data_IF_187816971253
#
_entry.id   IF_187816971253
#
_cell.length_a   1.000
_cell.length_b   1.000
_cell.length_c   1.000
_cell.angle_alpha   90.00
_cell.angle_beta   90.00
_cell.angle_gamma   90.00
#
_symmetry.space_group_name_H-M   'P 1'
#
loop_
_entity.id
_entity.type
_entity.pdbx_description
1 polymer ?
#
# COMPACT_ATOMS: atom_id res chain seq x y z
N UNK A 1 26.15 -15.73 62.19
CA UNK A 1 24.95 -15.64 61.74
C UNK A 1 24.36 -14.49 60.65
N UNK A 2 24.43 -14.89 59.01
CA UNK A 2 24.07 -13.26 57.98
C UNK A 2 22.91 -13.80 57.45
N UNK A 3 22.46 -13.15 56.93
CA UNK A 3 21.21 -13.56 56.76
C UNK A 3 21.35 -12.67 55.30
N UNK A 4 21.57 -13.66 54.30
CA UNK A 4 21.38 -13.19 52.97
C UNK A 4 20.31 -12.46 52.20
N UNK A 5 20.24 -11.21 52.27
CA UNK A 5 18.92 -10.39 51.62
C UNK A 5 18.81 -10.77 50.07
N UNK A 6 18.14 -11.69 49.69
CA UNK A 6 17.65 -12.04 48.14
C UNK A 6 16.84 -10.44 47.82
N UNK A 7 17.43 -9.87 47.00
CA UNK A 7 16.78 -8.70 45.90
C UNK A 7 15.63 -9.85 45.14
N UNK A 8 14.43 -9.44 45.48
CA UNK A 8 13.33 -10.34 44.22
C UNK A 8 13.68 -9.17 43.76
N UNK A 9 14.17 -9.31 41.95
CA UNK A 9 13.93 -8.61 40.88
C UNK A 9 13.17 -8.78 40.48
N UNK A 10 12.03 -8.05 40.73
CA UNK A 10 11.21 -7.13 39.38
C UNK A 10 11.02 -7.71 38.13
N UNK A 11 10.82 -9.12 37.82
CA UNK A 11 10.37 -8.97 36.58
C UNK A 11 9.17 -8.45 36.42
N UNK A 12 9.28 -7.26 35.50
CA UNK A 12 8.17 -6.58 35.05
C UNK A 12 8.56 -7.75 33.77
N UNK A 13 7.10 -8.08 33.28
CA UNK A 13 6.62 -8.88 31.49
C UNK A 13 7.30 -8.06 30.88
N UNK A 14 8.32 -8.48 29.93
CA UNK A 14 9.02 -7.61 29.28
C UNK A 14 7.27 -7.52 28.03
N UNK A 15 7.37 -6.11 27.74
CA UNK A 15 6.24 -5.55 27.14
C UNK A 15 6.87 -6.62 25.54
N UNK A 16 5.98 -7.57 25.44
CA UNK A 16 5.91 -7.96 24.08
C UNK A 16 5.88 -7.30 23.18
N UNK A 17 6.19 -6.52 21.95
CA UNK A 17 6.18 -5.28 21.14
C UNK A 17 5.35 -6.39 20.18
N UNK A 18 4.34 -5.77 19.52
CA UNK A 18 3.78 -6.36 18.59
C UNK A 18 4.72 -6.53 17.34
N UNK A 19 4.70 -7.55 16.58
CA UNK A 19 5.81 -7.22 15.10
C UNK A 19 5.51 -6.43 14.70
N UNK A 20 6.31 -5.68 14.37
CA UNK A 20 6.23 -4.57 13.01
C UNK A 20 5.23 -5.23 11.92
N UNK A 21 4.66 -4.45 11.51
CA UNK A 21 3.72 -4.50 10.24
C UNK A 21 4.61 -4.91 9.28
N UNK A 22 4.61 -5.96 8.45
CA UNK A 22 5.73 -6.35 7.07
C UNK A 22 5.60 -5.52 6.17
N UNK A 23 6.73 -4.97 5.80
CA UNK A 23 6.99 -4.22 4.47
C UNK A 23 6.51 -4.57 3.39
N UNK A 24 5.51 -4.12 2.66
CA UNK A 24 4.68 -4.21 2.30
C UNK A 24 5.89 -4.42 0.58
N UNK A 25 7.23 -4.07 0.67
CA UNK A 25 7.80 -3.91 -0.55
C UNK A 25 9.17 -4.42 -0.14
N UNK A 26 9.75 -5.19 -1.06
CA UNK A 26 11.06 -5.83 -0.80
C UNK A 26 12.13 -5.16 -1.23
N UNK A 27 13.35 -5.92 -0.33
CA UNK A 27 14.33 -4.46 0.10
C UNK A 27 15.41 -4.32 -0.98
N UNK A 28 15.29 -2.93 -0.96
CA UNK A 28 15.77 -2.24 -1.80
C UNK A 28 15.19 -1.58 -2.93
N UNK A 29 13.69 -1.97 -3.21
CA UNK A 29 12.72 -1.12 -3.93
C UNK A 29 12.35 0.06 -3.61
N UNK A 30 12.08 0.87 -4.27
CA UNK A 30 11.58 2.01 -4.64
C UNK A 30 9.92 2.37 -3.36
N UNK A 31 9.98 3.10 -3.20
CA UNK A 31 8.10 3.25 -2.49
C UNK A 31 8.04 4.62 -3.34
N UNK A 32 7.67 4.14 -4.38
CA UNK A 32 6.13 4.87 -5.10
C UNK A 32 5.37 5.08 -4.99
N UNK A 33 4.75 6.30 -5.14
CA UNK A 33 3.05 6.33 -4.82
C UNK A 33 2.82 7.79 -5.69
N UNK A 34 1.28 7.33 -6.28
CA UNK A 34 1.05 8.98 -6.95
C UNK A 34 0.87 9.76 -6.07
N UNK A 35 0.11 11.28 -6.51
CA UNK A 35 0.26 12.32 -6.41
C UNK A 35 -1.32 11.77 -5.51
N UNK A 36 -2.22 11.94 -5.90
CA UNK A 36 -3.51 11.27 -4.93
C UNK A 36 -3.38 10.00 -3.87
N UNK A 37 -2.49 9.09 -4.42
CA UNK A 37 -2.25 8.69 -2.98
C UNK A 37 -1.40 8.66 -1.57
N UNK A 38 -0.54 9.67 -2.16
CA UNK A 38 0.34 10.12 -1.10
C UNK A 38 -0.68 11.08 -0.22
N UNK A 39 -1.63 11.48 -0.76
CA UNK A 39 -2.70 12.79 -0.08
C UNK A 39 -3.50 11.74 0.77
N UNK A 40 -4.19 10.57 -0.08
CA UNK A 40 -5.19 9.66 0.77
C UNK A 40 -4.43 9.08 1.70
N UNK A 41 -2.85 8.87 2.06
CA UNK A 41 -2.04 8.26 3.34
C UNK A 41 -1.59 9.12 3.85
N UNK A 42 -1.88 10.55 3.76
CA UNK A 42 -1.77 11.37 4.72
C UNK A 42 -2.96 11.62 5.45
N UNK A 43 -3.99 12.09 4.63
CA UNK A 43 -5.52 12.56 4.98
C UNK A 43 -5.87 11.21 5.97
N UNK A 44 -5.54 9.51 5.92
CA UNK A 44 -5.83 8.56 6.70
C UNK A 44 -4.89 8.85 7.75
N UNK A 45 -3.59 9.06 8.07
CA UNK A 45 -2.44 9.16 9.21
C UNK A 45 -2.97 10.41 10.03
N UNK A 46 -3.48 11.19 9.41
CA UNK A 46 -4.12 12.46 10.05
C UNK A 46 -4.98 12.38 10.99
N UNK A 47 -6.05 11.65 10.66
CA UNK A 47 -7.51 10.78 10.82
C UNK A 47 -6.88 9.82 12.32
N UNK A 48 -6.27 9.04 12.01
CA UNK A 48 -6.08 8.09 13.03
C UNK A 48 -5.32 8.84 13.99
N UNK A 49 -3.99 10.07 13.95
CA UNK A 49 -3.55 10.52 15.23
C UNK A 49 -4.76 12.00 15.32
N UNK A 50 -5.23 12.49 15.03
CA UNK A 50 -6.29 13.06 15.64
C UNK A 50 -7.94 13.26 16.22
N UNK A 51 -8.30 12.09 15.28
CA UNK A 51 -9.47 11.29 15.75
C UNK A 51 -9.25 10.37 16.36
N UNK A 52 -8.76 8.79 16.21
CA UNK A 52 -9.01 7.76 16.61
C UNK A 52 -8.26 7.63 17.63
N UNK A 53 -7.16 8.09 17.55
CA UNK A 53 -6.29 7.51 18.57
C UNK A 53 -6.70 8.49 20.22
N UNK A 54 -6.89 9.73 19.93
CA UNK A 54 -7.54 10.29 21.26
C UNK A 54 -8.89 9.86 21.67
N UNK A 55 -10.06 9.25 20.56
CA UNK A 55 -10.98 8.64 20.98
C UNK A 55 -10.62 7.10 21.57
N UNK A 56 -9.86 6.78 21.34
CA UNK A 56 -9.48 5.62 21.73
C UNK A 56 -8.77 5.49 23.28
N UNK A 57 -8.22 6.78 23.65
CA UNK A 57 -7.34 6.91 24.57
C UNK A 57 -8.71 7.29 25.77
N UNK A 58 -9.59 7.99 25.11
CA UNK A 58 -10.82 8.88 26.43
C UNK A 58 -11.87 7.56 26.37
N UNK A 59 -11.92 6.21 25.86
CA UNK A 59 -12.94 5.68 26.12
C UNK A 59 -13.17 5.14 27.14
N UNK A 60 -14.44 4.75 27.50
CA UNK A 60 -14.73 4.45 28.91
C UNK A 60 -13.65 2.91 29.92
N UNK A 61 -13.34 2.70 30.48
CA UNK A 61 -12.96 0.97 30.92
C UNK A 61 -13.42 0.04 30.70
N UNK A 62 -12.82 -0.86 29.08
CA UNK A 62 -13.64 -1.72 28.59
C UNK A 62 -14.05 -1.56 27.48
N UNK A 63 -14.30 -0.72 26.77
CA UNK A 63 -14.83 -0.07 25.34
C UNK A 63 -13.94 -0.28 24.44
N UNK A 64 -12.80 -0.01 25.08
CA UNK A 64 -11.35 -0.11 23.42
C UNK A 64 -10.21 -0.66 25.25
N UNK A 65 -9.87 -2.18 24.01
CA UNK A 65 -8.64 -3.04 24.84
C UNK A 65 -7.35 -1.87 24.02
N UNK A 66 -6.37 -2.65 25.36
CA UNK A 66 -5.30 -2.20 24.96
C UNK A 66 -4.40 -2.57 23.23
N UNK A 67 -5.42 -3.46 23.35
CA UNK A 67 -4.45 -4.49 21.96
C UNK A 67 -5.12 -3.20 20.74
N UNK A 68 -6.11 -2.86 21.06
CA UNK A 68 -6.89 -1.79 20.24
C UNK A 68 -5.92 -0.83 19.69
N UNK A 69 -5.29 -0.02 20.81
CA UNK A 69 -4.46 1.04 20.83
C UNK A 69 -3.25 0.83 20.25
N UNK A 70 -2.59 -0.11 20.52
CA UNK A 70 -1.23 -0.98 19.85
C UNK A 70 -1.46 -0.82 18.53
N UNK A 71 -2.97 -1.61 18.23
CA UNK A 71 -2.82 -1.88 16.47
C UNK A 71 -3.11 -0.73 16.19
N UNK A 72 -3.62 0.94 16.51
CA UNK A 72 -3.16 2.43 16.26
C UNK A 72 -2.40 2.51 15.89
N UNK A 73 -1.51 2.66 17.36
CA UNK A 73 0.17 2.97 17.25
C UNK A 73 1.10 2.50 16.24
N UNK A 74 0.76 1.16 15.66
CA UNK A 74 1.20 0.32 14.67
C UNK A 74 1.06 1.03 13.59
N UNK A 75 -0.53 1.13 13.34
CA UNK A 75 -0.87 1.94 11.56
C UNK A 75 -0.32 2.79 11.32
N UNK A 76 -0.15 4.13 12.95
CA UNK A 76 -0.02 5.10 12.89
C UNK A 76 1.49 5.14 12.65
N UNK A 77 2.48 4.39 12.86
CA UNK A 77 4.17 4.07 12.57
C UNK A 77 4.16 3.55 11.42
N UNK A 78 3.36 3.01 10.90
CA UNK A 78 3.59 2.24 9.44
C UNK A 78 3.20 3.29 8.51
N UNK A 79 2.09 4.41 8.36
CA UNK A 79 1.99 5.26 7.58
C UNK A 79 2.92 6.46 7.28
N UNK A 80 3.51 6.94 9.08
CA UNK A 80 4.73 7.46 8.56
C UNK A 80 6.28 7.10 8.24
N UNK A 81 6.34 5.75 8.20
CA UNK A 81 7.71 5.13 7.51
C UNK A 81 6.87 5.14 6.20
N UNK A 82 5.63 4.72 5.83
CA UNK A 82 5.36 4.60 4.32
C UNK A 82 5.70 6.14 3.84
N UNK A 83 5.04 7.30 4.18
CA UNK A 83 5.32 8.60 3.38
C UNK A 83 6.54 8.99 3.35
N UNK A 84 6.90 8.97 4.97
CA UNK A 84 8.73 9.26 4.65
C UNK A 84 10.00 8.67 4.00
N UNK A 85 9.62 7.67 3.25
CA UNK A 85 10.45 7.00 2.37
C UNK A 85 9.48 7.04 1.18
N UNK A 86 8.58 7.75 1.08
CA UNK A 86 8.00 7.68 -0.41
C UNK A 86 8.62 8.81 -1.52
N UNK A 87 8.26 8.44 -2.86
CA UNK A 87 9.33 9.47 -4.00
C UNK A 87 7.81 9.43 -4.93
N UNK A 88 7.06 10.83 -4.61
CA UNK A 88 6.13 10.89 -5.08
C UNK A 88 6.14 10.82 -6.72
N UNK A 89 5.53 10.09 -7.83
CA UNK A 89 5.34 10.05 -9.14
C UNK A 89 4.78 10.91 -10.02
N UNK A 90 4.93 12.34 -10.07
CA UNK A 90 3.76 12.85 -11.16
C UNK A 90 3.27 12.63 -12.52
N UNK A 91 2.16 12.48 -12.98
CA UNK A 91 1.96 12.18 -14.32
C UNK A 91 2.69 12.71 -15.32
N UNK A 92 3.02 12.03 -16.53
CA UNK A 92 3.92 12.57 -17.67
C UNK A 92 3.09 13.69 -17.94
N UNK A 93 3.87 14.53 -18.63
CA UNK A 93 2.58 15.66 -19.70
C UNK A 93 2.60 14.29 -20.93
N UNK A 94 1.44 15.44 -21.50
CA UNK A 94 0.29 14.57 -22.90
C UNK A 94 1.75 15.18 -23.67
N UNK A 95 1.54 14.32 -25.03
CA UNK A 95 0.15 13.45 -25.15
C UNK A 95 1.03 12.19 -24.39
N UNK A 96 -0.63 11.17 -23.99
CA UNK A 96 -0.20 10.08 -23.33
C UNK A 96 0.15 8.64 -24.37
N UNK A 97 0.79 8.21 -25.13
CA UNK A 97 0.64 7.53 -25.87
C UNK A 97 1.97 6.02 -25.23
N UNK A 98 2.38 6.59 -23.88
CA UNK A 98 2.93 5.18 -23.24
C UNK A 98 2.74 4.50 -22.03
N UNK A 99 2.30 3.64 -21.51
CA UNK A 99 1.66 3.45 -19.91
C UNK A 99 3.19 3.34 -19.30
N UNK A 100 3.06 4.16 -18.09
CA UNK A 100 4.06 4.69 -17.37
C UNK A 100 3.29 4.59 -15.52
N UNK A 101 4.28 4.62 -14.62
CA UNK A 101 4.12 5.20 -13.54
C UNK A 101 2.54 5.99 -13.24
N UNK A 102 1.72 5.42 -12.63
CA UNK A 102 0.00 6.23 -12.46
C UNK A 102 -0.87 6.17 -13.64
N UNK A 103 -0.22 5.29 -14.67
CA UNK A 103 -1.20 5.17 -15.74
C UNK A 103 -2.50 3.88 -15.48
N UNK A 104 -3.83 5.40 -15.81
CA UNK A 104 -5.03 3.89 -16.09
C UNK A 104 -5.02 3.44 -17.71
N UNK A 105 -4.93 2.45 -17.58
CA UNK A 105 -4.93 1.59 -19.02
C UNK A 105 -6.18 1.00 -19.06
N UNK A 106 -7.20 0.89 -20.47
CA UNK A 106 -7.86 0.03 -20.65
C UNK A 106 -7.48 -0.92 -21.66
N UNK A 107 -7.67 -2.38 -20.87
CA UNK A 107 -6.81 -3.21 -22.01
C UNK A 107 -8.52 -3.90 -22.34
N UNK A 108 -8.12 -5.21 -24.06
CA UNK A 108 -9.18 -5.71 -24.07
C UNK A 108 -8.68 -7.41 -24.65
N UNK A 109 -9.46 -8.07 -24.27
CA UNK A 109 -8.99 -9.69 -23.43
C UNK A 109 -9.04 -10.12 -25.52
N UNK A 110 -9.02 -11.54 -25.70
CA UNK A 110 -9.62 -12.02 -27.24
C UNK A 110 -11.06 -12.43 -27.37
N UNK A 111 -11.68 -12.27 -26.06
CA UNK A 111 -13.12 -12.37 -26.04
C UNK A 111 -13.66 -10.96 -25.99
N UNK A 112 -13.28 -9.61 -26.31
CA UNK A 112 -13.93 -8.23 -26.11
C UNK A 112 -13.96 -7.79 -25.28
N UNK A 113 -13.73 -8.47 -23.91
CA UNK A 113 -13.96 -8.23 -23.00
C UNK A 113 -13.28 -7.14 -22.32
N UNK A 114 -13.38 -5.79 -21.85
CA UNK A 114 -12.87 -4.96 -21.49
C UNK A 114 -12.55 -4.75 -19.67
N UNK A 115 -11.09 -4.37 -19.66
CA UNK A 115 -10.81 -4.17 -17.74
C UNK A 115 -10.27 -3.19 -18.30
N UNK A 116 -10.10 -2.50 -16.77
CA UNK A 116 -9.83 -1.03 -16.31
C UNK A 116 -8.47 -1.32 -15.74
N UNK A 117 -7.52 -0.88 -15.40
CA UNK A 117 -6.21 -1.39 -14.77
C UNK A 117 -5.41 0.09 -14.36
N UNK A 118 -5.19 0.48 -13.19
CA UNK A 118 -4.61 1.62 -12.92
C UNK A 118 -3.30 1.15 -12.18
N UNK A 119 -2.46 1.61 -12.51
CA UNK A 119 -0.77 1.19 -11.83
C UNK A 119 -0.40 2.41 -11.20
N UNK A 120 -0.03 1.92 -9.42
CA UNK A 120 -0.36 2.86 -8.48
C UNK A 120 1.23 1.82 -7.79
N UNK A 121 1.48 2.72 -6.55
CA UNK A 121 2.05 2.54 -5.62
C UNK A 121 1.40 0.66 -4.75
N UNK A 122 2.97 0.52 -3.92
CA UNK A 122 2.14 -1.17 -3.34
C UNK A 122 1.41 -0.62 -2.51
N UNK A 123 1.38 0.46 -1.60
CA UNK A 123 0.98 0.63 -0.55
C UNK A 123 -0.86 1.32 -0.91
N UNK A 124 -1.23 1.64 -2.45
CA UNK A 124 -2.36 1.99 -3.23
C UNK A 124 -3.16 0.73 -3.69
N UNK A 125 -2.67 -0.16 -3.89
CA UNK A 125 -3.60 -1.85 -4.75
C UNK A 125 -4.49 -2.05 -3.95
N UNK A 126 -5.58 -1.76 -4.73
CA UNK A 126 -6.86 -1.85 -4.50
C UNK A 126 -7.52 -3.13 -5.52
N UNK A 127 -7.73 -4.25 -5.68
CA UNK A 127 -8.54 -4.96 -6.40
C UNK A 127 -9.53 -4.72 -6.98
N UNK A 128 -10.64 -4.18 -5.67
CA UNK A 128 -11.51 -4.42 -5.93
C UNK A 128 -12.37 -2.80 -7.08
N UNK A 129 -10.89 -2.06 -7.33
CA UNK A 129 -11.03 -1.17 -7.94
C UNK A 129 -10.02 -0.81 -9.01
N UNK A 130 -9.94 -2.03 -9.40
CA UNK A 130 -8.31 -2.40 -10.56
C UNK A 130 -7.46 -1.68 -10.20
N UNK A 131 -6.97 -1.36 -9.02
CA UNK A 131 -5.94 -0.68 -8.85
C UNK A 131 -4.69 -1.77 -8.61
N UNK A 132 -3.77 -1.81 -9.39
CA UNK A 132 -2.74 -2.91 -9.56
C UNK A 132 -0.87 -2.28 -8.70
N UNK A 133 -0.13 -2.46 -8.23
CA UNK A 133 0.54 -2.67 -7.64
C UNK A 133 1.29 -2.77 -9.12
N UNK A 134 2.37 -1.52 -8.94
CA UNK A 134 3.37 -1.25 -10.07
C UNK A 134 4.29 -2.66 -10.23
N UNK A 135 5.00 -3.53 -9.11
CA UNK A 135 5.36 -4.61 -9.04
C UNK A 135 4.45 -5.85 -9.28
N UNK A 136 3.13 -5.55 -9.79
CA UNK A 136 2.69 -6.77 -10.11
C UNK A 136 2.75 -7.14 -11.47
N UNK A 137 1.92 -8.76 -11.94
CA UNK A 137 2.95 -9.22 -13.26
C UNK A 137 1.83 -8.55 -14.28
N UNK A 138 0.78 -8.25 -14.12
CA UNK A 138 0.12 -7.51 -15.26
C UNK A 138 0.41 -6.09 -14.84
N UNK A 139 0.99 -5.44 -14.17
CA UNK A 139 1.38 -3.90 -14.42
C UNK A 139 3.01 -3.42 -15.32
N UNK A 140 3.97 -4.81 -14.77
CA UNK A 140 5.15 -5.27 -15.15
C UNK A 140 4.95 -5.34 -17.21
N UNK A 141 3.76 -6.20 -17.64
CA UNK A 141 3.49 -6.64 -18.84
C UNK A 141 2.85 -5.13 -19.64
N UNK A 142 2.30 -3.96 -18.80
CA UNK A 142 1.29 -3.38 -19.20
C UNK A 142 2.62 -1.77 -19.54
N UNK A 143 3.48 -2.09 -18.85
CA UNK A 143 4.52 -1.02 -17.66
C UNK A 143 4.97 -0.82 -20.03
N UNK A 144 5.58 0.19 -20.20
CA UNK A 144 5.72 0.63 -21.96
C UNK A 144 5.57 0.48 -23.18
N UNK A 145 4.22 -0.22 -22.86
CA UNK A 145 3.03 -0.57 -23.82
C UNK A 145 2.73 1.07 -24.23
N UNK A 146 2.14 0.89 -25.60
CA UNK A 146 1.69 2.07 -26.40
C UNK A 146 0.09 1.43 -26.64
N UNK A 147 -1.00 2.87 -27.12
CA UNK A 147 -1.78 2.48 -27.37
C UNK A 147 -1.88 1.29 -28.82
N UNK A 148 -2.84 0.74 -28.77
CA UNK A 148 -2.77 -1.04 -29.98
C UNK A 148 -1.63 -1.61 -29.63
N UNK A 149 -0.36 -1.66 -28.85
CA UNK A 149 0.15 -2.52 -28.39
C UNK A 149 -1.34 -4.06 -28.18
N UNK A 150 -0.30 -5.51 -28.84
CA UNK A 150 -0.74 -6.62 -28.05
C UNK A 150 0.36 -7.51 -27.30
N UNK A 151 -0.23 -8.15 -25.77
CA UNK A 151 0.76 -8.26 -25.02
C UNK A 151 0.35 -9.69 -24.56
N UNK A 152 0.87 -10.73 -24.59
CA UNK A 152 1.22 -11.85 -24.13
C UNK A 152 1.16 -11.30 -21.71
N UNK A 153 -0.10 -12.04 -21.62
CA UNK A 153 -0.15 -11.92 -19.84
C UNK A 153 -0.37 -13.39 -19.33
N UNK A 154 0.32 -13.78 -18.92
CA UNK A 154 0.18 -15.18 -18.28
C UNK A 154 -0.36 -15.12 -16.77
N UNK A 155 -1.91 -15.10 -16.62
CA UNK A 155 -2.63 -15.34 -15.49
C UNK A 155 -2.52 -16.83 -15.34
N UNK A 156 -3.20 -16.90 -13.63
CA UNK A 156 -3.31 -18.11 -12.83
C UNK A 156 -4.35 -19.28 -13.68
N UNK A 157 -5.01 -18.09 -14.67
CA UNK A 157 -6.07 -18.86 -15.71
C UNK A 157 -5.69 -19.32 -16.60
N UNK A 158 -4.57 -18.96 -17.41
CA UNK A 158 -3.83 -19.46 -18.59
C UNK A 158 -3.83 -18.21 -19.54
N UNK A 159 -2.94 -18.40 -20.19
CA UNK A 159 -2.17 -17.08 -21.45
C UNK A 159 -3.66 -16.27 -22.21
N UNK A 160 -3.47 -15.48 -22.07
CA UNK A 160 -3.84 -13.80 -22.18
C UNK A 160 -3.42 -13.21 -23.38
N UNK A 161 -4.59 -13.08 -24.65
CA UNK A 161 -4.02 -11.91 -25.20
C UNK A 161 -4.64 -10.65 -24.71
N UNK A 162 -3.53 -9.31 -24.46
CA UNK A 162 -4.52 -8.09 -24.07
C UNK A 162 -4.26 -7.23 -25.39
N UNK A 163 -5.36 -6.23 -25.37
CA UNK A 163 -4.86 -5.18 -26.51
C UNK A 163 -4.81 -3.91 -25.86
N UNK A 164 -3.95 -2.79 -25.52
CA UNK A 164 -4.51 -1.79 -25.10
C UNK A 164 -4.75 -0.88 -25.80
N UNK A 165 -6.21 -0.15 -25.19
CA UNK A 165 -7.23 0.55 -26.05
C UNK A 165 -7.16 1.83 -25.56
N UNK A 166 -6.74 2.19 -24.44
CA UNK A 166 -6.40 3.46 -24.22
C UNK A 166 -5.49 3.56 -22.75
N UNK A 167 -4.93 5.06 -22.68
CA UNK A 167 -3.69 5.17 -21.51
C UNK A 167 -4.33 6.37 -21.17
N UNK A 168 -4.84 6.68 -19.84
CA UNK A 168 -5.18 8.30 -19.25
C UNK A 168 -4.21 8.29 -17.72
N UNK A 169 -3.90 9.59 -17.66
CA UNK A 169 -3.49 9.98 -16.14
C UNK A 169 -4.35 11.11 -15.45
N UNK A 170 -4.43 10.75 -13.94
CA UNK A 170 -5.47 11.68 -13.16
C UNK A 170 -4.03 12.90 -12.30
#
# INVERSE_FOLDING_TARGET
>A
MSKAFTRESDDLPERTALPPLPSLLPPGVKNYLTPNGARRLQEELNRLVEVERPKAAAAPDGSVTRQQIETLDQRIHHLRQCLHAAEIVPPPAAPWDQVRFGATVTVRDGNGSQSLYRIVGVGEADADRGWVSWLSPIARVLLNARRGHRLHFKSPSGEELLEVMNISYE
#
